data_IF_650290837313
#
_entry.id   IF_650290837313
#
_cell.length_a   1.000
_cell.length_b   1.000
_cell.length_c   1.000
_cell.angle_alpha   90.00
_cell.angle_beta   90.00
_cell.angle_gamma   90.00
#
_symmetry.space_group_name_H-M   'P 1'
#
loop_
_entity.id
_entity.type
_entity.pdbx_description
1 polymer ?
#
# COMPACT_ATOMS: atom_id res chain seq x y z
N UNK A 1 -92.03 -59.39 -29.37
CA UNK A 1 -91.65 -58.01 -28.78
C UNK A 1 -90.24 -58.22 -29.64
N UNK A 2 -89.94 -57.44 -30.49
CA UNK A 2 -90.14 -55.78 -30.85
C UNK A 2 -90.04 -54.90 -29.92
N UNK A 3 -88.47 -54.05 -29.93
CA UNK A 3 -89.03 -52.88 -30.75
C UNK A 3 -87.27 -52.31 -30.76
N UNK A 4 -86.83 -52.39 -31.93
CA UNK A 4 -86.99 -51.00 -32.85
C UNK A 4 -85.59 -50.03 -32.05
N UNK A 5 -84.82 -50.18 -33.74
CA UNK A 5 -83.11 -49.23 -33.83
C UNK A 5 -83.79 -47.48 -33.95
N UNK A 6 -82.90 -46.20 -33.54
CA UNK A 6 -82.60 -45.48 -34.74
C UNK A 6 -81.16 -44.56 -34.55
N UNK A 7 -81.10 -43.84 -35.36
CA UNK A 7 -79.51 -43.48 -35.33
C UNK A 7 -78.81 -41.81 -35.01
N UNK A 8 -77.57 -41.57 -34.79
CA UNK A 8 -77.01 -40.80 -35.25
C UNK A 8 -77.49 -39.07 -35.05
N UNK A 9 -76.40 -38.03 -34.85
CA UNK A 9 -74.52 -37.80 -35.14
C UNK A 9 -74.00 -37.19 -33.88
N UNK A 10 -71.82 -36.94 -34.54
CA UNK A 10 -71.25 -36.44 -33.62
C UNK A 10 -71.10 -34.72 -33.64
N UNK A 11 -70.81 -34.23 -32.66
CA UNK A 11 -70.23 -32.86 -32.30
C UNK A 11 -68.87 -33.06 -31.74
N UNK A 12 -67.61 -32.52 -32.51
CA UNK A 12 -66.56 -31.59 -32.28
C UNK A 12 -66.79 -31.17 -31.00
N UNK A 13 -65.11 -31.55 -30.11
CA UNK A 13 -64.61 -30.75 -29.23
C UNK A 13 -63.60 -30.32 -29.49
N UNK A 14 -63.37 -28.80 -30.13
CA UNK A 14 -61.90 -28.04 -30.38
C UNK A 14 -61.36 -27.81 -28.52
N UNK A 15 -60.30 -28.44 -28.82
CA UNK A 15 -59.56 -28.51 -27.56
C UNK A 15 -58.75 -26.96 -27.99
N UNK A 16 -59.11 -26.13 -27.17
CA UNK A 16 -57.95 -24.76 -27.41
C UNK A 16 -56.64 -24.91 -26.52
N UNK A 17 -55.89 -25.56 -26.82
CA UNK A 17 -54.83 -25.29 -25.93
C UNK A 17 -54.27 -23.74 -26.32
N UNK A 18 -54.23 -22.93 -24.86
CA UNK A 18 -53.96 -21.87 -24.54
C UNK A 18 -52.82 -22.12 -23.77
N UNK A 19 -51.42 -21.84 -24.69
CA UNK A 19 -50.13 -21.64 -24.37
C UNK A 19 -49.82 -20.58 -23.40
N UNK A 20 -50.12 -20.38 -22.12
CA UNK A 20 -49.89 -19.10 -21.20
C UNK A 20 -48.39 -18.75 -21.01
N UNK A 21 -47.53 -18.29 -21.92
CA UNK A 21 -46.46 -18.15 -21.43
C UNK A 21 -46.65 -16.88 -20.81
N UNK A 22 -46.41 -17.33 -19.32
CA UNK A 22 -46.12 -16.59 -18.14
C UNK A 22 -44.72 -15.53 -18.36
N UNK A 23 -44.60 -14.81 -18.89
CA UNK A 23 -43.34 -13.65 -19.01
C UNK A 23 -43.62 -13.62 -17.67
N UNK A 24 -42.57 -14.41 -17.16
CA UNK A 24 -41.68 -13.68 -15.65
C UNK A 24 -41.22 -12.57 -15.45
N UNK A 25 -41.76 -11.34 -15.30
CA UNK A 25 -40.99 -10.09 -15.00
C UNK A 25 -39.76 -9.95 -14.49
N UNK A 26 -38.67 -9.91 -15.08
CA UNK A 26 -37.23 -9.76 -14.61
C UNK A 26 -37.56 -8.79 -14.08
N UNK A 27 -37.34 -8.61 -12.52
CA UNK A 27 -36.81 -7.34 -11.64
C UNK A 27 -35.88 -7.44 -11.16
N UNK A 28 -34.76 -5.90 -11.74
CA UNK A 28 -34.13 -5.79 -11.70
C UNK A 28 -33.34 -5.37 -10.25
N UNK A 29 -34.08 -5.37 -9.16
CA UNK A 29 -34.17 -4.50 -8.31
C UNK A 29 -32.86 -4.33 -7.33
N UNK A 30 -32.18 -5.66 -7.32
CA UNK A 30 -31.11 -5.42 -6.78
C UNK A 30 -29.68 -4.79 -7.54
N UNK A 31 -29.69 -4.90 -9.24
CA UNK A 31 -28.42 -4.16 -10.16
C UNK A 31 -29.21 -3.20 -10.46
N UNK A 32 -29.91 -2.45 -10.59
CA UNK A 32 -30.33 -1.14 -10.00
C UNK A 32 -30.21 -0.21 -8.88
N UNK A 33 -30.16 -0.91 -7.80
CA UNK A 33 -29.55 -0.43 -6.11
C UNK A 33 -28.15 -0.53 -6.52
N UNK A 34 -27.36 -1.21 -6.58
CA UNK A 34 -25.76 -1.12 -6.70
C UNK A 34 -25.70 -0.51 -7.86
N UNK A 35 -26.37 -0.04 -9.14
CA UNK A 35 -26.30 0.43 -9.97
C UNK A 35 -26.08 2.11 -9.71
N UNK A 36 -27.16 2.36 -9.34
CA UNK A 36 -27.55 3.91 -8.42
C UNK A 36 -26.41 4.51 -7.65
N UNK A 37 -25.86 3.67 -7.09
CA UNK A 37 -24.48 3.48 -6.11
C UNK A 37 -23.39 4.14 -6.63
N UNK A 38 -23.34 3.19 -7.57
CA UNK A 38 -21.89 3.39 -8.43
C UNK A 38 -21.87 4.80 -8.92
N UNK A 39 -23.39 5.48 -10.07
CA UNK A 39 -23.48 6.09 -10.60
C UNK A 39 -23.44 7.55 -9.74
N UNK A 40 -24.02 7.74 -8.29
CA UNK A 40 -23.11 8.81 -7.40
C UNK A 40 -21.79 8.64 -7.24
N UNK A 41 -20.84 7.42 -7.01
CA UNK A 41 -19.69 7.36 -6.82
C UNK A 41 -18.67 8.14 -8.42
N UNK A 42 -19.35 7.77 -8.99
CA UNK A 42 -18.66 8.53 -10.52
C UNK A 42 -19.43 9.75 -10.79
N UNK A 43 -20.42 10.40 -10.05
CA UNK A 43 -20.69 11.48 -10.18
C UNK A 43 -20.40 12.78 -9.61
N UNK A 44 -19.62 12.14 -8.39
CA UNK A 44 -18.79 12.84 -7.38
C UNK A 44 -17.24 12.63 -7.48
N UNK A 45 -16.88 11.88 -8.67
CA UNK A 45 -15.36 12.10 -9.20
C UNK A 45 -14.62 10.76 -8.31
N UNK A 46 -15.34 9.74 -7.49
CA UNK A 46 -14.59 9.45 -6.80
C UNK A 46 -14.10 7.96 -7.35
N UNK A 47 -14.82 7.38 -8.44
CA UNK A 47 -14.53 6.73 -9.60
C UNK A 47 -14.40 7.28 -10.80
N UNK A 48 -13.38 7.36 -11.05
CA UNK A 48 -13.13 7.39 -12.82
C UNK A 48 -14.02 6.32 -13.39
N UNK A 49 -13.97 5.48 -13.56
CA UNK A 49 -15.36 4.85 -14.19
C UNK A 49 -16.11 3.75 -13.25
N UNK A 50 -17.07 3.16 -13.33
CA UNK A 50 -17.75 2.00 -12.63
C UNK A 50 -18.13 0.82 -13.64
N UNK A 51 -18.25 -0.65 -12.89
CA UNK A 51 -18.79 -1.30 -13.78
C UNK A 51 -20.21 -1.46 -13.47
N UNK A 52 -21.22 -2.22 -13.90
CA UNK A 52 -22.14 -2.66 -13.53
C UNK A 52 -22.50 -4.40 -13.34
N UNK A 53 -23.09 -5.00 -12.57
CA UNK A 53 -23.38 -6.53 -12.46
C UNK A 53 -23.20 -7.01 -14.47
N UNK A 54 -22.02 -7.66 -13.99
CA UNK A 54 -22.14 -9.32 -15.16
C UNK A 54 -23.56 -9.44 -15.75
N UNK A 55 -24.29 -9.05 -16.86
CA UNK A 55 -25.44 -10.14 -17.33
C UNK A 55 -25.20 -10.87 -18.70
N UNK A 56 -26.09 -11.25 -18.69
CA UNK A 56 -26.19 -12.30 -20.18
C UNK A 56 -26.78 -10.98 -21.33
N UNK A 57 -25.90 -11.19 -22.46
CA UNK A 57 -27.00 -9.77 -23.54
C UNK A 57 -28.22 -9.33 -23.88
N UNK A 58 -28.57 -10.92 -23.24
CA UNK A 58 -30.32 -10.58 -23.57
C UNK A 58 -31.13 -9.83 -21.78
N UNK A 59 -30.36 -10.01 -20.85
CA UNK A 59 -30.80 -9.48 -19.23
C UNK A 59 -30.04 -8.10 -19.61
N UNK A 60 -28.87 -7.87 -20.07
CA UNK A 60 -28.51 -6.65 -20.81
C UNK A 60 -29.59 -5.76 -21.68
N UNK A 61 -30.03 -5.93 -22.57
CA UNK A 61 -30.94 -5.35 -22.97
C UNK A 61 -32.32 -5.23 -22.53
N UNK A 62 -32.74 -5.88 -21.38
CA UNK A 62 -34.17 -5.56 -20.25
C UNK A 62 -33.73 -5.03 -20.01
N UNK A 63 -31.94 -4.35 -19.13
CA UNK A 63 -31.53 -3.41 -17.98
C UNK A 63 -31.49 -2.02 -18.67
N UNK A 64 -30.85 -1.69 -20.07
CA UNK A 64 -30.38 -1.22 -20.17
C UNK A 64 -31.76 -0.20 -20.07
N UNK A 65 -32.81 0.21 -20.46
CA UNK A 65 -33.52 1.24 -19.93
C UNK A 65 -33.95 1.55 -18.60
N UNK A 66 -33.51 1.21 -17.38
CA UNK A 66 -33.67 1.94 -16.51
C UNK A 66 -32.08 2.12 -16.06
N UNK A 67 -30.86 1.16 -16.77
CA UNK A 67 -29.67 1.97 -16.38
C UNK A 67 -29.69 2.92 -16.91
N UNK A 68 -29.99 3.71 -18.42
CA UNK A 68 -30.01 4.90 -19.04
C UNK A 68 -30.83 6.11 -18.15
N UNK A 69 -31.95 5.52 -17.18
CA UNK A 69 -32.85 6.39 -16.65
C UNK A 69 -31.82 6.80 -15.01
N UNK A 70 -31.40 6.14 -15.02
CA UNK A 70 -30.50 5.90 -13.68
C UNK A 70 -29.31 7.30 -14.11
N UNK A 71 -28.91 6.87 -15.16
CA UNK A 71 -27.55 7.69 -15.71
C UNK A 71 -28.07 8.92 -16.16
N UNK A 72 -29.04 9.44 -16.66
CA UNK A 72 -29.69 10.60 -16.62
C UNK A 72 -29.20 11.58 -15.71
N UNK A 73 -30.26 10.70 -14.39
CA UNK A 73 -30.58 11.16 -12.82
C UNK A 73 -29.21 11.36 -12.65
N UNK A 74 -27.93 10.89 -12.67
CA UNK A 74 -26.84 11.49 -11.99
C UNK A 74 -26.07 12.14 -13.16
N UNK A 75 -26.31 12.77 -14.50
CA UNK A 75 -25.66 13.43 -15.29
C UNK A 75 -24.06 12.54 -15.79
N UNK A 76 -24.26 10.99 -15.66
CA UNK A 76 -23.30 10.48 -16.37
C UNK A 76 -23.83 9.94 -17.70
N UNK A 77 -22.75 9.25 -17.95
CA UNK A 77 -23.04 8.20 -19.57
C UNK A 77 -22.70 6.98 -19.14
N UNK A 78 -23.50 5.71 -19.99
CA UNK A 78 -22.98 4.16 -20.04
C UNK A 78 -22.83 4.41 -21.22
N UNK A 79 -21.53 3.04 -21.32
CA UNK A 79 -21.05 2.52 -22.16
C UNK A 79 -21.74 0.82 -22.09
N UNK A 80 -21.94 0.35 -22.98
CA UNK A 80 -22.30 -1.28 -23.20
C UNK A 80 -20.96 -1.93 -23.43
N UNK A 81 -19.82 -2.53 -22.55
CA UNK A 81 -19.34 -3.31 -22.88
C UNK A 81 -19.13 -4.67 -23.01
N UNK A 82 -19.30 -5.72 -24.12
CA UNK A 82 -19.32 -6.81 -24.71
C UNK A 82 -18.33 -7.62 -24.33
N UNK A 83 -17.53 -6.85 -23.88
CA UNK A 83 -16.43 -7.77 -23.66
C UNK A 83 -15.12 -7.34 -22.47
N UNK A 84 -15.53 -7.32 -21.22
CA UNK A 84 -14.54 -6.98 -20.54
C UNK A 84 -13.08 -7.10 -20.48
N UNK A 85 -11.72 -6.41 -20.40
CA UNK A 85 -10.74 -6.06 -20.33
C UNK A 85 -10.18 -7.18 -19.77
N UNK A 86 -9.44 -8.53 -20.03
CA UNK A 86 -9.13 -9.23 -19.34
C UNK A 86 -8.47 -9.10 -18.34
N UNK A 87 -8.15 -8.79 -17.16
CA UNK A 87 -7.01 -8.30 -15.97
C UNK A 87 -6.42 -9.35 -14.97
N UNK A 88 -5.31 -9.58 -13.92
CA UNK A 88 -5.13 -10.18 -13.13
C UNK A 88 -5.37 -9.26 -11.35
N UNK A 89 -6.94 -8.61 -12.31
CA UNK A 89 -7.87 -8.18 -10.50
C UNK A 89 -8.65 -8.95 -10.31
N UNK A 90 -9.71 -9.95 -11.32
CA UNK A 90 -10.82 -10.49 -11.29
C UNK A 90 -10.39 -12.23 -12.09
N UNK A 91 -11.03 -13.22 -11.37
CA UNK A 91 -11.37 -14.24 -12.21
C UNK A 91 -12.34 -13.90 -13.29
N UNK A 92 -11.51 -13.97 -14.77
CA UNK A 92 -12.32 -14.30 -16.52
C UNK A 92 -12.86 -14.66 -16.41
N UNK A 93 -13.91 -15.94 -15.47
CA UNK A 93 -14.48 -16.76 -15.56
C UNK A 93 -16.09 -16.07 -14.86
N UNK A 94 -15.97 -14.98 -14.29
CA UNK A 94 -17.06 -14.56 -13.99
C UNK A 94 -17.56 -13.18 -14.80
N UNK A 95 -17.09 -13.06 -16.13
CA UNK A 95 -17.96 -12.43 -16.85
C UNK A 95 -17.61 -13.23 -18.41
N UNK A 96 -17.28 -14.11 -18.72
CA UNK A 96 -17.23 -14.70 -19.87
C UNK A 96 -18.51 -14.91 -20.20
N UNK A 97 -18.73 -14.79 -21.31
CA UNK A 97 -20.16 -14.50 -22.08
C UNK A 97 -21.55 -13.54 -21.50
N UNK A 98 -20.93 -12.86 -20.76
CA UNK A 98 -21.35 -11.86 -20.13
C UNK A 98 -21.11 -10.44 -20.87
N UNK A 99 -21.82 -9.60 -20.58
CA UNK A 99 -21.53 -8.37 -20.89
C UNK A 99 -21.67 -7.22 -19.41
N UNK A 100 -21.25 -6.06 -19.73
CA UNK A 100 -20.75 -4.90 -18.36
C UNK A 100 -21.08 -3.81 -18.86
N UNK A 101 -22.21 -2.74 -17.90
CA UNK A 101 -22.35 -1.34 -18.47
C UNK A 101 -20.55 -0.55 -17.18
N UNK A 102 -20.42 -0.13 -18.71
CA UNK A 102 -19.36 1.24 -17.80
C UNK A 102 -20.13 2.65 -17.59
N UNK A 103 -19.76 2.97 -16.15
CA UNK A 103 -20.95 4.34 -16.08
C UNK A 103 -19.17 5.11 -15.96
N UNK A 104 -19.40 6.17 -16.91
CA UNK A 104 -18.11 7.01 -16.48
C UNK A 104 -19.27 8.63 -16.78
N UNK A 105 -18.09 9.28 -16.50
CA UNK A 105 -17.97 11.30 -17.03
C UNK A 105 -16.88 11.71 -17.93
N UNK A 106 -16.85 12.73 -18.85
CA UNK A 106 -15.85 13.00 -19.75
C UNK A 106 -14.95 12.20 -20.06
N UNK A 107 -13.47 11.93 -20.11
CA UNK A 107 -12.68 11.75 -20.91
C UNK A 107 -12.32 10.52 -20.49
N UNK A 108 -13.16 9.93 -19.51
CA UNK A 108 -12.33 8.76 -18.24
C UNK A 108 -13.00 6.98 -19.32
N UNK A 109 -14.18 6.95 -20.44
CA UNK A 109 -14.56 6.25 -21.70
C UNK A 109 -13.18 6.40 -22.05
N UNK A 110 -12.79 6.68 -22.36
CA UNK A 110 -11.64 6.72 -23.31
C UNK A 110 -9.68 6.60 -23.18
N UNK A 111 -10.01 6.54 -21.76
CA UNK A 111 -9.13 5.99 -21.06
C UNK A 111 -9.06 4.51 -21.08
N UNK A 112 -10.25 4.22 -20.81
CA UNK A 112 -10.58 2.25 -20.60
C UNK A 112 -10.22 2.29 -21.64
N UNK A 113 -10.54 2.80 -23.14
CA UNK A 113 -10.93 2.02 -24.35
C UNK A 113 -9.27 1.87 -24.56
N UNK A 114 -8.60 2.53 -24.31
CA UNK A 114 -7.17 3.07 -24.98
C UNK A 114 -6.06 1.67 -23.84
N UNK A 115 -6.23 1.76 -22.57
CA UNK A 115 -5.75 0.59 -21.61
C UNK A 115 -6.32 -0.85 -22.41
N UNK A 116 -7.97 -0.90 -22.92
CA UNK A 116 -7.90 -1.67 -23.50
C UNK A 116 -7.54 -2.10 -24.86
N UNK A 117 -7.17 -1.18 -25.60
CA UNK A 117 -6.40 -1.09 -27.03
C UNK A 117 -5.10 -1.53 -26.42
N UNK A 118 -4.21 -1.54 -25.51
CA UNK A 118 -3.05 -1.30 -25.55
C UNK A 118 -3.17 -2.97 -24.57
N UNK A 119 -4.05 -3.09 -23.88
CA UNK A 119 -3.94 -4.94 -23.61
C UNK A 119 -3.98 -5.65 -25.00
N UNK A 120 -4.83 -5.43 -25.92
CA UNK A 120 -5.37 -6.44 -27.13
C UNK A 120 -3.93 -6.42 -27.66
N UNK A 121 -3.14 -5.20 -27.47
CA UNK A 121 -1.91 -4.75 -28.70
C UNK A 121 -0.61 -6.07 -28.04
N UNK A 122 -0.83 -6.14 -26.62
CA UNK A 122 0.07 -6.87 -25.83
C UNK A 122 -0.03 -8.47 -26.31
N UNK A 123 -1.73 -8.55 -26.26
CA UNK A 123 -2.13 -10.19 -26.58
C UNK A 123 -1.79 -10.88 -27.81
N UNK A 124 -1.84 -9.41 -28.82
CA UNK A 124 -1.38 -9.66 -30.17
C UNK A 124 -0.08 -10.23 -30.17
N UNK A 125 0.91 -9.28 -29.72
CA UNK A 125 2.31 -9.79 -29.84
C UNK A 125 3.06 -10.94 -28.88
N UNK A 126 1.59 -11.34 -27.87
CA UNK A 126 1.99 -12.26 -27.26
C UNK A 126 2.79 -12.28 -25.50
N UNK A 127 2.97 -11.00 -25.16
CA UNK A 127 3.60 -10.23 -24.25
C UNK A 127 2.43 -10.31 -23.15
N UNK A 128 1.64 -10.33 -23.15
CA UNK A 128 0.71 -10.39 -21.83
C UNK A 128 0.82 -11.11 -20.95
N UNK A 129 1.73 -10.68 -20.79
CA UNK A 129 1.80 -11.65 -18.68
C UNK A 129 2.84 -11.14 -18.03
N UNK A 130 2.72 -11.73 -17.27
CA UNK A 130 4.17 -10.70 -16.21
C UNK A 130 3.93 -9.53 -15.71
N UNK A 131 5.37 -8.90 -15.86
CA UNK A 131 4.97 -7.18 -15.01
C UNK A 131 3.82 -6.47 -16.24
N UNK A 132 3.54 -6.48 -17.88
CA UNK A 132 2.88 -6.07 -18.70
C UNK A 132 1.38 -6.28 -18.54
N UNK A 133 1.37 -7.54 -18.39
CA UNK A 133 -0.09 -7.81 -17.74
C UNK A 133 -0.69 -7.43 -16.21
N UNK A 134 0.42 -6.88 -15.03
CA UNK A 134 0.29 -6.43 -14.17
C UNK A 134 -0.08 -4.91 -13.86
N UNK A 135 0.94 -4.28 -15.49
CA UNK A 135 0.82 -2.74 -15.46
C UNK A 135 -0.30 -2.46 -15.39
N UNK A 136 -1.31 -3.45 -16.43
CA UNK A 136 -2.74 -3.42 -17.35
C UNK A 136 -3.28 -3.32 -15.91
N UNK A 137 -3.43 -4.11 -15.14
CA UNK A 137 -4.08 -4.74 -14.10
C UNK A 137 -4.07 -3.12 -13.17
N UNK A 138 -2.75 -2.92 -12.72
CA UNK A 138 -2.82 -2.04 -11.73
C UNK A 138 -3.39 -0.64 -12.47
N UNK A 139 -3.46 -0.29 -13.89
CA UNK A 139 -4.07 1.07 -14.57
C UNK A 139 -5.50 0.97 -14.33
N UNK A 140 -6.13 -0.28 -14.43
CA UNK A 140 -7.88 -0.44 -14.71
C UNK A 140 -7.96 -0.74 -13.25
N UNK A 141 -7.44 -1.23 -12.07
CA UNK A 141 -7.84 -0.96 -11.09
C UNK A 141 -8.00 0.60 -10.46
N UNK A 142 -6.81 1.58 -10.97
CA UNK A 142 -6.76 2.50 -10.30
C UNK A 142 -8.08 3.56 -11.12
N UNK A 143 -8.58 3.26 -12.49
CA UNK A 143 -9.51 3.32 -13.26
C UNK A 143 -11.06 3.10 -12.31
N UNK A 144 -10.94 2.07 -11.64
CA UNK A 144 -12.01 1.60 -10.82
C UNK A 144 -12.26 2.13 -8.95
N UNK A 145 -10.84 3.01 -9.04
CA UNK A 145 -11.02 3.98 -7.66
C UNK A 145 -10.45 2.71 -6.71
N UNK A 146 -9.75 1.67 -6.75
CA UNK A 146 -9.17 1.29 -5.81
C UNK A 146 -7.80 1.46 -5.33
N UNK A 147 -7.70 1.79 -3.89
CA UNK A 147 -6.25 1.99 -3.24
C UNK A 147 -5.54 1.11 -3.86
N UNK A 148 -3.81 1.32 -3.74
CA UNK A 148 -3.14 0.44 -4.47
C UNK A 148 -2.62 -0.74 -3.30
N UNK A 149 -3.26 -0.60 -2.09
CA UNK A 149 -3.11 -2.29 -1.11
C UNK A 149 -4.49 -2.84 -1.77
N UNK A 150 -5.61 -2.71 -2.22
CA UNK A 150 -6.70 -3.46 -2.60
C UNK A 150 -6.06 -3.85 -3.99
N UNK A 151 -5.59 -2.83 -4.88
CA UNK A 151 -4.99 -3.92 -6.10
C UNK A 151 -3.62 -4.95 -5.84
N UNK A 152 -2.77 -4.75 -4.84
CA UNK A 152 -1.94 -5.73 -4.53
C UNK A 152 -2.69 -6.51 -4.09
N UNK A 153 -3.60 -6.70 -2.91
CA UNK A 153 -4.47 -8.14 -2.27
C UNK A 153 -5.18 -8.74 -3.67
N UNK A 154 -6.00 -8.07 -4.78
CA UNK A 154 -6.29 -8.99 -5.74
C UNK A 154 -5.31 -9.22 -7.02
N UNK A 155 -4.27 -8.65 -7.16
CA UNK A 155 -3.15 -9.09 -8.16
C UNK A 155 -3.10 -10.48 -7.32
N UNK A 156 -1.96 -10.59 -5.73
CA UNK A 156 -2.12 -11.60 -4.82
C UNK A 156 -2.75 -12.85 -5.08
N UNK A 157 -4.25 -12.54 -5.14
CA UNK A 157 -4.93 -13.52 -5.24
C UNK A 157 -5.39 -13.97 -6.38
N UNK A 158 -5.28 -13.51 -7.40
CA UNK A 158 -5.90 -13.69 -9.01
C UNK A 158 -4.05 -13.73 -9.93
N UNK A 159 -2.70 -14.56 -9.29
CA UNK A 159 -1.63 -14.00 -9.77
C UNK A 159 -0.50 -14.77 -9.38
N UNK A 160 0.73 -14.59 -9.89
CA UNK A 160 1.85 -14.68 -9.39
C UNK A 160 2.19 -13.59 -8.39
N UNK A 161 1.93 -12.65 -8.30
CA UNK A 161 2.76 -11.17 -7.69
C UNK A 161 2.29 -11.95 -6.24
N UNK A 162 3.32 -11.04 -5.52
CA UNK A 162 3.43 -11.06 -4.12
C UNK A 162 3.61 -9.63 -3.36
N UNK A 163 3.98 -9.35 -2.01
CA UNK A 163 4.80 -8.17 -1.58
C UNK A 163 4.57 -8.62 0.10
N UNK A 164 5.67 -7.77 0.64
CA UNK A 164 5.83 -8.26 1.91
C UNK A 164 5.04 -8.63 2.65
N UNK A 165 3.87 -8.46 2.46
CA UNK A 165 2.55 -8.76 3.85
C UNK A 165 2.57 -10.17 3.67
N UNK A 166 2.27 -10.28 2.06
CA UNK A 166 2.40 -12.11 2.37
C UNK A 166 2.92 -13.03 2.56
N UNK A 167 4.43 -12.50 3.01
CA UNK A 167 5.57 -13.22 3.64
C UNK A 167 5.50 -12.49 5.41
N UNK A 168 4.85 -12.04 5.93
CA UNK A 168 4.24 -11.77 7.47
C UNK A 168 5.71 -10.92 7.87
N UNK A 169 5.67 -9.60 7.90
CA UNK A 169 6.11 -8.90 8.46
C UNK A 169 6.02 -8.90 10.09
N UNK A 170 7.26 -8.99 10.76
CA UNK A 170 7.73 -8.98 11.94
C UNK A 170 8.20 -8.46 12.80
N UNK A 171 8.42 -7.21 12.00
CA UNK A 171 9.10 -5.62 12.66
C UNK A 171 10.57 -5.31 11.64
N UNK A 172 11.40 -4.11 12.18
CA UNK A 172 12.20 -3.15 11.35
C UNK A 172 13.53 -3.24 12.57
N UNK A 173 14.81 -3.36 11.96
CA UNK A 173 16.23 -3.19 12.35
C UNK A 173 16.55 -2.12 11.58
N UNK A 174 16.64 -1.27 11.80
CA UNK A 174 17.78 0.10 11.26
C UNK A 174 19.19 -0.59 11.57
N UNK A 175 19.99 -0.17 10.92
CA UNK A 175 21.14 -0.68 10.50
C UNK A 175 22.08 0.48 10.33
N UNK A 176 23.04 0.85 11.16
CA UNK A 176 24.00 1.78 11.42
C UNK A 176 25.35 1.69 11.15
N UNK A 177 26.36 2.55 10.45
CA UNK A 177 27.80 1.86 10.73
C UNK A 177 28.81 2.96 11.56
N UNK A 178 29.54 2.40 12.01
CA UNK A 178 30.57 3.55 13.62
C UNK A 178 31.65 3.57 13.24
N UNK A 179 32.45 4.33 13.18
CA UNK A 179 34.16 4.30 13.22
C UNK A 179 34.21 4.12 14.41
N UNK A 180 33.51 4.60 15.45
CA UNK A 180 34.08 4.31 17.04
C UNK A 180 32.79 3.74 17.75
N UNK A 181 32.42 2.59 17.45
CA UNK A 181 31.55 1.93 17.52
C UNK A 181 31.40 2.03 19.77
N UNK A 182 32.79 1.57 20.37
CA UNK A 182 32.21 1.80 21.87
C UNK A 182 31.88 3.09 22.33
N UNK A 183 31.82 4.31 21.50
CA UNK A 183 31.59 5.55 22.17
C UNK A 183 29.98 5.50 21.39
N UNK A 184 29.39 4.85 20.19
CA UNK A 184 28.09 4.98 20.00
C UNK A 184 27.56 3.79 21.22
N UNK A 185 27.92 2.33 21.38
CA UNK A 185 27.29 1.52 22.44
C UNK A 185 27.17 2.39 23.79
N UNK A 186 27.91 3.24 24.24
CA UNK A 186 27.58 4.35 25.34
C UNK A 186 26.66 5.17 25.35
N UNK A 187 26.56 5.63 24.18
CA UNK A 187 25.89 7.22 23.74
C UNK A 187 24.11 6.23 23.35
N UNK A 188 23.68 5.36 23.24
CA UNK A 188 22.84 4.42 22.92
C UNK A 188 22.28 4.08 24.54
N UNK A 189 23.25 3.41 25.29
CA UNK A 189 22.96 2.30 26.23
C UNK A 189 22.91 3.21 27.36
N UNK A 190 23.50 4.64 27.32
CA UNK A 190 23.88 5.42 28.90
C UNK A 190 22.83 6.53 28.89
N UNK A 191 23.46 7.21 27.51
CA UNK A 191 22.32 8.36 27.36
C UNK A 191 21.45 8.61 26.92
N UNK A 192 20.74 7.39 25.89
CA UNK A 192 19.60 7.09 25.85
C UNK A 192 18.89 6.74 26.30
N UNK A 193 19.31 5.63 27.59
CA UNK A 193 18.54 4.56 28.01
C UNK A 193 18.16 3.36 27.13
N UNK A 194 18.79 2.91 25.83
CA UNK A 194 17.95 2.05 25.08
C UNK A 194 18.16 0.70 25.76
N UNK A 195 17.33 -0.25 26.07
CA UNK A 195 17.15 -2.08 26.33
C UNK A 195 18.08 -2.37 25.35
N UNK A 196 19.55 -2.66 25.62
CA UNK A 196 20.44 -4.01 25.13
C UNK A 196 20.03 -4.93 24.51
N UNK A 197 19.53 -5.48 23.57
CA UNK A 197 19.08 -7.08 23.58
C UNK A 197 19.95 -8.06 23.31
N UNK A 198 21.37 -7.30 22.32
CA UNK A 198 22.33 -8.35 22.61
C UNK A 198 23.19 -7.29 22.05
N UNK A 199 24.90 -7.97 22.48
CA UNK A 199 25.88 -6.74 22.21
C UNK A 199 26.92 -7.91 21.87
N UNK A 200 27.86 -8.05 20.60
CA UNK A 200 29.24 -8.00 20.38
C UNK A 200 30.20 -7.56 20.13
N UNK A 201 31.52 -8.00 20.09
CA UNK A 201 32.50 -7.18 19.61
C UNK A 201 32.35 -5.98 18.59
N UNK A 202 31.60 -6.24 17.25
CA UNK A 202 31.32 -5.49 16.19
C UNK A 202 30.24 -4.90 16.30
N UNK A 203 29.37 -5.25 16.96
CA UNK A 203 27.71 -5.32 16.95
C UNK A 203 27.16 -4.78 18.15
N UNK A 204 26.46 -4.06 17.87
CA UNK A 204 24.86 -4.31 19.42
C UNK A 204 23.91 -3.60 18.55
N UNK A 205 22.78 -4.60 19.67
CA UNK A 205 21.60 -4.42 19.13
C UNK A 205 20.54 -3.72 20.42
N UNK A 206 19.80 -2.61 19.98
CA UNK A 206 18.87 -2.27 20.74
C UNK A 206 17.58 -1.75 20.50
N UNK A 207 17.15 -2.45 21.39
CA UNK A 207 15.05 -2.00 21.74
C UNK A 207 14.82 -0.39 21.62
N UNK A 208 13.97 0.07 20.42
CA UNK A 208 13.32 1.67 20.53
C UNK A 208 11.97 1.29 21.35
N UNK A 209 11.32 0.41 20.74
CA UNK A 209 10.04 -0.04 21.49
C UNK A 209 9.65 -0.92 20.36
N UNK A 210 8.81 -2.42 21.55
CA UNK A 210 8.12 -3.59 20.66
C UNK A 210 8.87 -3.58 19.30
N UNK A 211 8.51 -3.90 18.29
CA UNK A 211 8.94 -4.91 17.03
C UNK A 211 10.53 -3.55 16.31
N UNK A 212 10.86 -2.19 17.11
CA UNK A 212 11.66 -1.72 16.13
C UNK A 212 12.67 -1.49 17.18
N UNK A 213 13.61 -1.96 16.20
CA UNK A 213 14.84 -1.96 16.84
C UNK A 213 16.16 -0.93 15.86
N UNK A 214 17.22 -0.44 16.77
CA UNK A 214 18.49 0.16 16.10
C UNK A 214 19.88 -1.27 16.18
N UNK A 215 20.50 -0.89 15.17
CA UNK A 215 21.34 -2.06 15.24
C UNK A 215 22.64 -0.79 14.78
N UNK A 216 23.50 -0.85 15.78
CA UNK A 216 25.12 -0.19 15.52
C UNK A 216 26.11 -0.99 15.14
N UNK A 217 27.25 -0.93 14.08
CA UNK A 217 27.56 -1.91 13.52
C UNK A 217 29.10 -1.18 13.54
N UNK A 218 29.82 -1.54 13.68
CA UNK A 218 31.40 -1.26 13.50
C UNK A 218 31.72 -1.18 12.11
N UNK A 219 32.33 0.22 11.16
CA UNK A 219 32.82 0.70 9.87
C UNK A 219 33.79 -0.52 9.45
N UNK A 220 34.89 -1.03 9.98
CA UNK A 220 35.75 -1.86 10.15
C UNK A 220 35.46 -3.40 9.77
N UNK A 221 35.78 -3.53 8.57
CA UNK A 221 35.12 -5.01 7.80
C UNK A 221 33.71 -5.28 7.37
N UNK A 222 32.45 -3.75 7.58
CA UNK A 222 31.76 -3.44 6.60
C UNK A 222 31.47 -3.79 5.26
N UNK A 223 32.91 -3.10 4.55
CA UNK A 223 32.68 -2.78 3.44
C UNK A 223 32.20 -1.71 2.93
N UNK A 224 31.94 -0.58 4.42
CA UNK A 224 31.72 0.75 3.83
C UNK A 224 32.91 1.65 4.09
N UNK A 225 33.50 2.82 3.79
CA UNK A 225 34.70 3.91 3.99
C UNK A 225 34.51 4.56 5.32
N UNK A 226 32.86 4.80 5.40
CA UNK A 226 32.84 5.68 6.49
C UNK A 226 33.29 7.12 6.41
N UNK A 227 32.86 7.30 5.24
CA UNK A 227 33.41 8.95 4.69
C UNK A 227 32.71 9.33 4.26
N UNK A 228 31.26 8.70 3.87
CA UNK A 228 29.86 9.54 3.54
C UNK A 228 29.18 10.47 4.09
N UNK A 229 28.30 10.64 3.67
CA UNK A 229 26.95 10.98 4.39
C UNK A 229 26.42 9.89 4.48
N UNK A 230 25.21 10.08 6.09
CA UNK A 230 24.56 9.41 6.98
C UNK A 230 23.60 9.10 5.66
N UNK A 231 23.11 10.13 4.97
CA UNK A 231 21.42 9.72 4.16
C UNK A 231 20.51 8.98 4.89
N UNK A 232 20.30 9.04 6.24
CA UNK A 232 19.42 8.65 6.98
C UNK A 232 18.89 9.38 8.20
N UNK A 233 18.17 9.85 8.82
CA UNK A 233 17.39 10.09 10.46
C UNK A 233 16.57 8.84 10.55
N UNK A 234 16.70 8.95 11.69
CA UNK A 234 15.97 8.50 12.95
C UNK A 234 14.76 9.21 13.76
N UNK A 235 13.46 8.97 13.73
CA UNK A 235 12.94 9.88 14.33
C UNK A 235 12.38 8.43 15.58
N UNK A 236 12.27 9.36 16.79
CA UNK A 236 12.10 8.16 17.97
C UNK A 236 11.01 9.12 18.79
N UNK A 237 9.63 8.40 18.31
CA UNK A 237 8.19 8.68 18.82
C UNK A 237 7.56 9.08 20.03
N UNK A 238 7.35 10.24 20.85
CA UNK A 238 7.48 10.69 22.38
C UNK A 238 6.48 11.71 22.81
N UNK A 239 5.63 11.21 23.36
CA UNK A 239 4.63 12.67 24.11
C UNK A 239 5.78 13.14 24.94
N UNK A 240 6.78 13.06 25.15
CA UNK A 240 7.43 13.92 26.70
C UNK A 240 8.70 14.84 25.81
N UNK A 241 8.97 15.48 25.12
CA UNK A 241 9.57 16.34 24.14
C UNK A 241 10.30 17.24 25.09
N UNK A 242 9.59 17.70 26.15
CA UNK A 242 10.61 18.56 27.34
C UNK A 242 11.72 18.00 27.85
N UNK A 243 11.45 17.11 28.61
CA UNK A 243 12.09 16.11 29.23
C UNK A 243 13.50 15.43 28.65
N UNK A 244 12.89 15.13 27.59
CA UNK A 244 14.18 14.29 26.49
C UNK A 244 15.13 15.87 26.05
N UNK A 245 14.14 16.86 25.58
CA UNK A 245 15.16 17.67 25.26
C UNK A 245 15.72 18.52 26.83
N UNK A 246 15.62 18.82 27.74
CA UNK A 246 16.62 19.25 29.04
C UNK A 246 17.43 17.96 29.36
N UNK A 247 17.12 16.73 29.49
CA UNK A 247 18.02 15.30 29.80
C UNK A 247 19.04 15.70 28.45
N UNK A 248 19.32 15.83 27.15
CA UNK A 248 19.79 15.54 26.22
C UNK A 248 20.57 16.91 26.37
N UNK A 249 20.33 18.46 26.56
CA UNK A 249 21.13 19.13 26.69
C UNK A 249 22.15 19.53 28.54
N UNK A 250 21.57 18.14 29.10
CA UNK A 250 22.26 18.33 30.35
C UNK A 250 23.79 17.18 30.47
N UNK A 251 23.47 15.97 28.85
CA UNK A 251 24.13 15.23 28.66
C UNK A 251 24.93 16.03 28.02
N UNK A 252 25.23 16.92 27.54
CA UNK A 252 25.90 17.76 26.55
C UNK A 252 25.78 17.25 25.19
N UNK A 253 24.34 16.77 24.53
CA UNK A 253 24.16 16.29 23.27
C UNK A 253 24.05 16.90 22.29
N UNK A 254 24.94 17.46 21.13
CA UNK A 254 24.52 18.77 20.41
C UNK A 254 23.06 18.78 19.42
N UNK A 255 22.60 19.49 19.56
CA UNK A 255 21.37 19.90 19.08
C UNK A 255 21.18 20.77 18.10
N UNK A 256 21.15 19.95 16.69
CA UNK A 256 20.87 20.42 15.27
C UNK A 256 19.65 21.32 15.47
N UNK A 257 18.81 21.02 15.45
CA UNK A 257 17.09 21.72 15.30
C UNK A 257 16.81 21.88 17.20
N UNK A 258 16.42 23.31 17.35
CA UNK A 258 16.22 23.23 18.64
C UNK A 258 14.25 22.80 18.62
N UNK A 259 13.76 22.51 19.91
CA UNK A 259 12.44 22.35 20.62
C UNK A 259 11.52 23.41 19.42
N UNK A 260 10.64 22.75 18.87
CA UNK A 260 9.74 23.54 18.26
C UNK A 260 8.76 22.96 18.88
N UNK A 261 7.60 23.69 19.49
CA UNK A 261 6.15 23.57 19.85
C UNK A 261 5.27 24.11 19.34
N UNK A 262 4.58 23.50 18.21
CA UNK A 262 3.11 24.41 17.23
C UNK A 262 1.99 23.12 17.26
N UNK A 263 1.45 23.84 18.44
CA UNK A 263 0.09 22.60 18.60
C UNK A 263 -0.93 22.61 17.33
N UNK A 264 -1.04 23.74 16.49
CA UNK A 264 -1.34 23.94 15.11
C UNK A 264 -0.97 23.23 14.09
N UNK A 265 0.47 22.60 14.47
CA UNK A 265 0.99 21.97 13.24
C UNK A 265 1.21 20.48 13.49
N UNK A 266 1.52 19.91 11.79
CA UNK A 266 1.61 18.39 11.68
C UNK A 266 1.96 17.71 13.31
N UNK A 267 3.55 18.39 13.63
CA UNK A 267 4.34 17.53 14.64
C UNK A 267 4.77 18.74 15.72
N UNK A 268 5.29 18.37 16.67
CA UNK A 268 6.40 19.09 17.75
C UNK A 268 7.66 18.09 17.57
N UNK A 269 8.90 18.60 17.90
CA UNK A 269 9.94 18.21 17.66
C UNK A 269 11.27 19.14 17.70
N UNK A 270 12.56 18.23 18.17
CA UNK A 270 13.89 18.96 18.35
C UNK A 270 14.58 17.67 17.49
N UNK A 271 15.77 18.11 17.13
CA UNK A 271 16.36 17.09 16.42
C UNK A 271 17.85 17.34 17.00
N UNK A 272 18.80 15.89 17.69
CA UNK A 272 19.78 15.60 18.34
C UNK A 272 20.76 14.99 17.01
N UNK A 273 21.68 15.14 17.68
CA UNK A 273 23.22 14.55 16.84
C UNK A 273 23.66 13.33 17.77
N UNK A 274 23.94 11.61 17.38
CA UNK A 274 24.49 10.94 17.83
C UNK A 274 25.94 11.75 17.88
N UNK A 275 27.10 10.61 18.39
CA UNK A 275 28.55 11.05 18.35
C UNK A 275 29.41 10.93 17.01
N UNK A 276 28.59 10.66 16.04
CA UNK A 276 29.15 10.06 14.63
C UNK A 276 28.12 11.15 13.42
N UNK A 277 27.58 12.33 14.12
CA UNK A 277 26.65 12.46 13.39
C UNK A 277 25.18 12.10 12.35
N UNK A 278 25.24 10.88 13.01
CA UNK A 278 23.58 10.27 12.91
C UNK A 278 22.11 11.54 13.46
N UNK A 279 21.50 11.76 12.68
CA UNK A 279 19.92 12.37 13.07
C UNK A 279 19.44 11.64 13.55
N UNK A 280 18.87 12.28 15.12
CA UNK A 280 18.35 11.14 16.11
C UNK A 280 16.69 12.88 16.03
N UNK A 281 15.75 12.62 15.50
CA UNK A 281 14.47 13.32 15.57
C UNK A 281 13.78 12.97 16.78
N UNK A 282 13.42 13.76 17.66
CA UNK A 282 12.67 13.26 18.97
C UNK A 282 11.06 14.59 18.39
N UNK A 283 9.87 13.34 18.56
CA UNK A 283 9.07 13.99 17.33
C UNK A 283 7.66 13.71 17.83
N UNK A 284 6.37 14.35 18.04
CA UNK A 284 5.17 14.19 18.41
C UNK A 284 4.06 14.90 17.45
N UNK A 285 3.42 14.06 16.57
CA UNK A 285 2.92 14.43 15.85
C UNK A 285 1.71 14.41 16.43
N UNK A 286 0.87 15.57 15.72
CA UNK A 286 -0.86 15.83 15.90
C UNK A 286 -1.55 15.54 14.82
N UNK A 287 -3.10 15.92 15.11
CA UNK A 287 -4.03 15.94 14.15
C UNK A 287 -3.88 16.85 13.32
N UNK A 288 -3.90 16.79 12.25
CA UNK A 288 -3.37 17.72 10.73
C UNK A 288 -3.87 16.96 9.99
N UNK A 289 -4.11 17.99 8.81
CA UNK A 289 -4.61 17.30 6.91
C UNK A 289 -3.43 16.02 6.84
N UNK A 290 -2.10 16.35 7.13
CA UNK A 290 -0.93 15.09 6.42
C UNK A 290 -1.09 14.33 7.67
N UNK A 291 -1.56 14.01 8.66
CA UNK A 291 -1.58 12.88 9.62
C UNK A 291 -3.05 12.27 10.07
N UNK A 292 -3.98 12.29 9.13
CA UNK A 292 -5.53 11.87 9.55
C UNK A 292 -5.54 10.09 9.23
N UNK A 293 -5.02 9.77 9.10
CA UNK A 293 -4.44 8.15 9.07
C UNK A 293 -2.95 7.74 9.95
N UNK A 294 -2.38 9.02 10.13
CA UNK A 294 -1.24 8.48 11.17
C UNK A 294 -1.30 8.18 12.57
N UNK A 295 -2.58 9.53 12.55
CA UNK A 295 -2.33 9.73 14.37
C UNK A 295 -3.34 8.34 15.20
N UNK A 296 -4.65 7.63 14.37
CA UNK A 296 -5.44 6.83 14.55
C UNK A 296 -4.43 5.57 14.77
N UNK A 297 -3.56 5.33 14.61
CA UNK A 297 -2.93 3.97 14.33
C UNK A 297 -1.50 4.02 15.75
N UNK A 298 -1.09 5.55 15.75
CA UNK A 298 0.05 5.84 17.07
C UNK A 298 -0.94 6.02 18.21
N UNK A 299 -2.45 6.03 18.35
CA UNK A 299 -3.40 6.09 19.60
C UNK A 299 -3.36 4.80 20.33
N UNK A 300 -3.03 3.53 19.58
CA UNK A 300 -3.01 2.63 20.02
C UNK A 300 -1.61 2.07 20.29
N UNK A 301 -0.52 2.36 20.38
CA UNK A 301 0.91 2.14 21.11
C UNK A 301 1.42 2.24 22.50
N UNK A 302 1.73 1.09 22.99
CA UNK A 302 2.08 1.37 24.29
C UNK A 302 3.43 1.99 24.53
N UNK A 303 3.75 3.23 25.15
CA UNK A 303 5.22 3.17 25.32
C UNK A 303 6.56 2.34 25.47
N UNK A 304 7.41 2.17 25.84
CA UNK A 304 8.41 1.51 26.38
C UNK A 304 9.26 2.58 26.90
N UNK A 305 9.65 2.28 28.48
CA UNK A 305 10.36 3.20 28.97
C UNK A 305 11.95 2.82 28.71
N UNK A 306 12.93 3.63 28.48
CA UNK A 306 14.61 3.66 28.47
C UNK A 306 15.08 3.02 30.14
N UNK A 307 15.87 2.64 30.32
CA UNK A 307 16.51 2.24 31.84
C UNK A 307 16.24 3.77 32.50
N UNK A 308 16.20 5.27 31.86
CA UNK A 308 16.41 6.85 32.68
C UNK A 308 14.47 6.75 33.21
N UNK A 309 14.18 5.94 32.75
CA UNK A 309 12.88 6.23 33.18
C UNK A 309 11.79 6.33 32.82
N UNK A 310 10.32 6.34 33.13
CA UNK A 310 8.66 6.58 32.78
C UNK A 310 8.86 7.35 31.63
N UNK A 311 9.81 8.66 32.11
CA UNK A 311 9.63 9.99 31.62
C UNK A 311 10.37 9.85 29.83
N UNK A 312 11.21 9.01 29.53
CA UNK A 312 12.30 9.00 29.15
C UNK A 312 11.58 7.63 27.86
N UNK A 313 10.38 7.62 27.24
CA UNK A 313 9.77 6.35 26.23
C UNK A 313 9.81 7.14 25.67
N UNK A 314 9.66 5.63 24.52
CA UNK A 314 9.44 5.67 22.90
C UNK A 314 8.29 4.70 22.15
N UNK A 315 7.03 5.40 21.84
CA UNK A 315 6.13 4.36 21.56
C UNK A 315 5.60 3.70 19.77
N UNK A 316 6.88 4.71 18.98
CA UNK A 316 7.09 4.12 17.71
C UNK A 316 8.69 5.07 16.76
N UNK A 317 8.77 4.37 16.21
CA UNK A 317 9.92 5.26 15.51
C UNK A 317 9.83 4.88 13.93
N UNK A 318 10.17 6.11 12.82
CA UNK A 318 10.19 6.59 11.87
C UNK A 318 11.41 6.50 11.27
N UNK A 319 12.17 5.39 10.01
CA UNK A 319 13.40 5.66 9.40
C UNK A 319 13.30 6.17 8.17
N UNK A 320 13.45 7.66 8.44
CA UNK A 320 13.81 8.64 7.36
C UNK A 320 14.63 7.87 6.45
N UNK A 321 14.50 7.76 5.41
CA UNK A 321 15.30 7.53 3.93
C UNK A 321 15.17 8.82 2.89
N UNK A 322 16.31 9.14 2.60
CA UNK A 322 16.72 10.31 1.92
C UNK A 322 17.00 10.47 0.02
N UNK A 323 16.33 10.80 -0.99
CA UNK A 323 15.85 10.45 -2.10
C UNK A 323 16.22 11.73 -3.13
N UNK A 324 16.64 11.25 -4.45
CA UNK A 324 16.69 12.24 -5.12
C UNK A 324 15.46 12.73 -6.14
N UNK A 325 14.57 11.34 -5.60
CA UNK A 325 13.63 11.37 -7.01
C UNK A 325 12.56 10.42 -6.16
N UNK A 326 11.80 11.14 -5.14
CA UNK A 326 10.55 10.31 -4.21
C UNK A 326 9.39 9.63 -5.11
N UNK A 327 9.19 10.10 -6.39
CA UNK A 327 8.22 9.85 -7.04
C UNK A 327 8.01 8.01 -7.30
N UNK A 328 9.43 8.01 -8.01
CA UNK A 328 9.45 6.08 -8.06
C UNK A 328 9.55 5.60 -6.66
N UNK A 329 10.23 5.79 -6.10
CA UNK A 329 10.00 5.36 -4.39
C UNK A 329 8.73 5.06 -3.66
N UNK A 330 7.83 5.96 -4.65
CA UNK A 330 6.01 6.31 -3.84
C UNK A 330 5.44 5.04 -4.42
N UNK A 331 5.79 4.44 -5.64
CA UNK A 331 4.85 3.23 -6.48
C UNK A 331 6.38 2.32 -5.99
N UNK A 332 7.42 2.33 -5.77
CA UNK A 332 8.11 1.22 -5.09
C UNK A 332 7.70 0.73 -3.72
N UNK A 333 7.69 2.17 -2.47
CA UNK A 333 6.71 1.22 -1.36
C UNK A 333 5.26 0.62 -1.32
N UNK A 334 4.73 1.25 -2.22
CA UNK A 334 3.53 0.85 -2.10
C UNK A 334 2.79 -0.28 -3.17
N UNK A 335 3.73 -0.50 -4.12
CA UNK A 335 3.36 -1.82 -5.47
C UNK A 335 3.97 -2.71 -5.71
N UNK A 336 5.89 -2.63 -4.77
CA UNK A 336 6.80 -3.87 -4.99
C UNK A 336 6.47 -4.37 -3.19
N UNK A 337 7.17 -3.33 -2.57
CA UNK A 337 6.77 -3.59 -0.75
C UNK A 337 5.49 -3.74 -0.08
N UNK A 338 4.49 -3.16 -1.03
CA UNK A 338 2.69 -3.75 -0.35
C UNK A 338 3.07 -2.34 1.10
N UNK A 339 3.46 -1.65 1.13
CA UNK A 339 3.38 -0.83 2.46
C UNK A 339 2.66 0.58 2.33
N UNK A 340 1.62 0.21 3.01
CA UNK A 340 0.71 1.99 3.24
C UNK A 340 1.13 3.03 3.33
N UNK A 341 0.97 3.90 2.62
CA UNK A 341 0.51 5.26 3.06
C UNK A 341 0.01 5.56 4.60
N UNK A 342 0.55 5.65 5.55
CA UNK A 342 0.01 6.80 6.73
C UNK A 342 0.09 8.39 6.91
N UNK A 343 1.27 9.05 6.06
CA UNK A 343 1.14 10.21 6.44
C UNK A 343 1.66 10.58 5.35
N UNK A 344 0.91 11.84 4.67
CA UNK A 344 1.57 12.56 3.20
C UNK A 344 2.00 13.81 3.40
N UNK A 345 3.35 14.48 3.36
CA UNK A 345 3.62 15.58 3.88
C UNK A 345 4.35 16.81 2.38
N UNK A 346 3.47 16.10 1.60
CA UNK A 346 4.07 16.28 0.01
C UNK A 346 5.64 16.41 -0.44
N UNK A 347 6.65 16.24 0.03
CA UNK A 347 8.22 16.34 -0.02
C UNK A 347 8.89 15.20 0.99
N UNK A 348 7.83 14.91 2.18
CA UNK A 348 8.19 13.60 3.18
C UNK A 348 6.93 12.66 3.08
N UNK A 349 7.02 11.30 2.68
CA UNK A 349 5.89 10.18 2.98
C UNK A 349 6.20 9.34 4.10
N UNK A 350 5.51 8.77 4.89
CA UNK A 350 5.68 7.69 5.95
C UNK A 350 4.53 6.90 5.50
N UNK A 351 5.12 5.60 5.52
CA UNK A 351 4.65 4.29 5.31
C UNK A 351 4.63 3.71 6.38
N UNK A 352 3.36 2.63 6.89
CA UNK A 352 3.51 1.73 7.92
C UNK A 352 4.27 0.33 7.67
N UNK A 353 5.68 0.36 8.23
CA UNK A 353 6.38 -0.93 7.95
C UNK A 353 5.47 -2.43 9.01
N UNK A 354 5.69 -2.01 10.42
CA UNK A 354 5.11 -3.27 11.09
C UNK A 354 4.06 -2.54 12.23
N UNK A 355 3.94 -2.80 13.06
CA UNK A 355 3.71 -2.45 14.41
C UNK A 355 4.10 -1.26 15.44
N UNK A 356 5.56 -0.95 15.52
CA UNK A 356 5.75 0.17 15.91
C UNK A 356 6.86 0.61 15.09
N UNK A 357 7.27 0.26 14.07
CA UNK A 357 8.14 0.84 12.60
C UNK A 357 7.20 1.32 11.56
N UNK A 358 7.70 2.38 11.60
CA UNK A 358 7.57 3.41 9.95
C UNK A 358 9.20 3.39 9.08
N UNK A 359 8.69 3.74 7.48
CA UNK A 359 9.68 4.10 6.67
C UNK A 359 9.38 5.55 6.27
N UNK A 360 10.24 5.98 6.36
CA UNK A 360 9.62 7.37 5.63
C UNK A 360 10.48 7.76 4.66
N UNK A 361 9.83 8.43 3.31
CA UNK A 361 10.59 9.08 1.94
C UNK A 361 10.89 10.64 2.41
N UNK A 362 12.26 10.75 2.05
CA UNK A 362 12.14 12.31 1.88
C UNK A 362 12.64 12.67 0.80
N UNK A 363 12.49 14.01 0.30
CA UNK A 363 13.12 14.98 -0.80
C UNK A 363 14.68 15.76 -0.43
N UNK A 364 15.46 14.74 -0.88
CA UNK A 364 16.74 15.37 -0.59
C UNK A 364 16.82 17.35 -0.29
N UNK A 365 16.53 17.21 -1.18
CA UNK A 365 16.68 18.99 -1.47
C UNK A 365 15.83 20.01 -0.51
N UNK A 366 14.96 19.32 0.44
CA UNK A 366 14.26 19.91 1.11
C UNK A 366 14.40 19.42 2.43
N UNK A 367 14.73 18.22 2.91
CA UNK A 367 15.33 17.19 4.04
C UNK A 367 16.19 17.98 4.80
N UNK A 368 16.81 16.91 5.81
CA UNK A 368 18.00 17.35 6.85
C UNK A 368 19.16 16.90 6.28
N UNK A 369 19.31 15.77 5.52
CA UNK A 369 20.05 15.13 4.81
C UNK A 369 20.46 15.38 3.65
N UNK A 370 21.77 15.23 3.05
CA UNK A 370 21.83 14.72 1.25
C UNK A 370 22.05 13.65 0.72
N UNK A 371 21.62 13.01 -0.10
CA UNK A 371 21.51 11.94 -0.89
C UNK A 371 23.28 11.48 -0.81
N UNK A 372 23.76 10.04 -0.67
CA UNK A 372 25.18 9.60 -0.64
C UNK A 372 25.13 8.20 -2.03
N UNK A 373 25.83 7.87 -2.72
CA UNK A 373 26.06 6.74 -3.45
C UNK A 373 26.41 5.19 -2.08
N UNK A 374 27.60 5.85 -1.23
CA UNK A 374 27.70 5.30 -0.17
C UNK A 374 27.08 5.51 0.98
N UNK A 375 25.93 4.73 1.36
CA UNK A 375 25.09 4.98 2.59
C UNK A 375 25.42 4.22 4.03
N UNK A 376 25.62 4.86 5.24
CA UNK A 376 26.22 4.49 6.13
C UNK A 376 24.55 3.42 6.79
N UNK A 377 23.78 3.02 6.20
CA UNK A 377 22.47 2.15 6.50
C UNK A 377 22.21 1.39 5.87
N UNK A 378 22.11 -0.03 6.62
CA UNK A 378 21.19 -0.59 5.90
C UNK A 378 19.40 -1.14 6.46
N UNK A 379 18.48 -1.50 5.96
CA UNK A 379 17.26 -2.01 6.71
C UNK A 379 17.25 -2.90 6.28
N UNK A 380 16.90 -4.23 7.60
CA UNK A 380 16.24 -5.41 7.81
C UNK A 380 14.94 -5.28 8.29
N UNK A 381 14.33 -5.97 7.38
CA UNK A 381 12.74 -6.36 7.16
C UNK A 381 12.73 -7.75 8.01
N UNK A 382 12.07 -7.74 9.09
CA UNK A 382 12.01 -8.96 9.57
C UNK A 382 10.62 -10.24 9.14
N UNK A 383 10.84 -11.13 8.24
CA UNK A 383 10.09 -11.82 7.65
C UNK A 383 9.30 -13.03 8.28
N UNK A 384 8.33 -13.68 8.65
CA UNK A 384 7.91 -14.88 9.01
C UNK A 384 8.12 -16.10 7.96
N UNK A 385 8.53 -15.60 6.96
CA UNK A 385 8.54 -16.26 5.87
C UNK A 385 9.63 -15.46 4.49
N UNK A 386 10.67 -15.96 5.84
CA UNK A 386 12.11 -15.11 4.16
C UNK A 386 12.50 -15.82 2.91
N UNK A 387 12.61 -17.02 3.73
CA UNK A 387 12.73 -18.37 2.71
C UNK A 387 12.03 -17.77 1.43
N UNK A 388 11.00 -18.23 1.64
CA UNK A 388 9.33 -17.46 0.87
C UNK A 388 9.74 -16.30 -0.47
N UNK A 389 10.04 -14.93 0.63
CA UNK A 389 10.31 -13.93 0.10
C UNK A 389 11.59 -14.40 -0.65
N UNK A 390 12.74 -14.39 -0.62
CA UNK A 390 13.91 -14.99 -1.42
C UNK A 390 13.60 -15.87 -2.57
N UNK A 391 12.92 -16.49 -2.89
CA UNK A 391 12.16 -17.80 -3.26
C UNK A 391 11.51 -16.80 -4.35
N UNK A 392 10.80 -16.12 -3.77
CA UNK A 392 9.69 -14.82 -5.16
C UNK A 392 11.01 -13.74 -5.81
N UNK A 393 11.69 -13.34 -4.72
CA UNK A 393 12.86 -12.38 -5.75
C UNK A 393 13.57 -12.92 -6.68
N UNK A 394 14.17 -14.03 -6.61
CA UNK A 394 14.98 -14.70 -7.51
C UNK A 394 14.25 -15.18 -8.87
N UNK A 395 12.40 -15.32 -8.66
CA UNK A 395 11.36 -15.68 -9.78
C UNK A 395 11.63 -14.29 -10.22
N UNK A 396 11.52 -12.99 -9.87
CA UNK A 396 11.19 -11.93 -10.19
C UNK A 396 12.64 -11.39 -10.46
N UNK A 397 13.41 -11.13 -10.13
CA UNK A 397 14.64 -10.50 -10.63
C UNK A 397 15.77 -11.96 -11.17
N UNK A 398 16.52 -11.27 -12.29
CA UNK A 398 17.14 -11.66 -13.27
C UNK A 398 18.95 -11.53 -12.67
N UNK A 399 19.09 -10.44 -11.63
CA UNK A 399 20.42 -10.54 -11.65
C UNK A 399 20.92 -11.80 -10.52
N UNK A 400 21.82 -12.31 -11.17
CA UNK A 400 22.67 -12.97 -10.12
C UNK A 400 23.30 -12.78 -9.34
N UNK A 401 23.95 -11.59 -9.41
CA UNK A 401 24.38 -10.82 -8.00
C UNK A 401 24.32 -10.87 -7.43
N UNK A 402 22.83 -10.12 -7.32
CA UNK A 402 22.43 -10.05 -5.71
C UNK A 402 22.51 -10.73 -4.72
N UNK A 403 22.73 -10.51 -3.58
CA UNK A 403 23.37 -11.29 -2.65
C UNK A 403 22.21 -11.78 -1.59
N UNK A 404 22.46 -13.05 -1.24
CA UNK A 404 20.82 -13.55 -0.93
C UNK A 404 20.67 -13.11 0.45
N UNK A 405 19.14 -12.95 0.74
CA UNK A 405 18.46 -12.09 2.23
C UNK A 405 18.58 -10.46 1.81
N UNK A 406 19.14 -9.90 0.78
CA UNK A 406 19.15 -8.59 0.35
C UNK A 406 17.95 -8.38 -0.93
N UNK A 407 17.52 -6.67 -0.79
CA UNK A 407 17.25 -6.24 -1.76
C UNK A 407 17.60 -4.88 -2.28
N UNK A 408 18.00 -4.04 -3.21
CA UNK A 408 18.16 -3.00 -2.88
C UNK A 408 16.57 -2.20 -3.77
N UNK A 409 16.15 -1.24 -3.13
CA UNK A 409 15.52 0.32 -3.84
C UNK A 409 16.23 0.73 -4.66
N UNK A 410 15.39 1.39 -5.56
CA UNK A 410 15.60 2.40 -6.83
C UNK A 410 16.47 3.85 -6.54
N UNK A 411 16.31 3.45 -5.03
CA UNK A 411 17.36 4.88 -4.34
C UNK A 411 18.96 4.16 -4.10
N UNK A 412 19.06 3.12 -4.24
CA UNK A 412 20.55 2.21 -4.11
C UNK A 412 20.41 2.39 -2.46
N UNK A 413 19.38 2.20 -1.29
CA UNK A 413 19.21 1.82 0.00
C UNK A 413 19.26 0.43 0.00
N UNK A 414 20.31 -0.31 0.72
CA UNK A 414 20.14 -1.61 1.40
C UNK A 414 18.99 -2.48 2.12
N UNK A 415 17.89 -3.14 1.38
CA UNK A 415 17.06 -3.75 2.34
C UNK A 415 17.86 -5.61 2.61
N UNK A 416 17.81 -5.75 3.89
CA UNK A 416 17.59 -7.00 4.40
C UNK A 416 16.71 -7.71 4.80
N UNK A 417 15.99 -9.00 5.09
CA UNK A 417 15.55 -9.45 5.14
C UNK A 417 15.79 -11.02 6.05
#
# INVERSE_FOLDING_TARGET
>A
MNFRKNHLPPLFLISLIMILYSCQKVEFKKESGAFEVFAEMVQAGVKPIALSQPLSPSEMDLFMPEATSIAEKYEISVFREPNLIGTSLFDSSVVQGKEVLILYKGESLEAYQMLKKRANELEASKEYSGQKKEDVSRTFGRMLGYPESNINNLLAQNSDFKDLGDFGITGQELIWFYKDLPEAKKFYSETLGLKILSEEEKSATFQIVGDSRLVIKSVEGSGYSGNEAKSVALALLTDNLEEWYSHLQKEKVTIKYTLKVKPDGAHDGFVAMDPEGYLLEFEMFRMHPENEKFIPELKGRKPLATSLGTEYNFYASITWLYYKDILPMENFMTQNLGLELSADQGWAKIYRLSDNSYVGLVDEMRGMNSFSEEKLVEVKIGLSDSDGWETYLKKKDSDSTRRSNTFSDLGGYLFRF
#
